data_IF_226071413591
#
_entry.id   IF_226071413591
#
_cell.length_a   1.000
_cell.length_b   1.000
_cell.length_c   1.000
_cell.angle_alpha   90.00
_cell.angle_beta   90.00
_cell.angle_gamma   90.00
#
_symmetry.space_group_name_H-M   'P 1'
#
loop_
_entity.id
_entity.type
_entity.pdbx_description
1 polymer ?
#
# COMPACT_ATOMS: atom_id res chain seq x y z
N UNK A 1 25.98 13.92 -5.33
CA UNK A 1 25.10 13.25 -6.28
C UNK A 1 23.95 12.97 -5.79
N UNK A 2 22.55 13.48 -5.38
CA UNK A 2 21.88 12.96 -4.85
C UNK A 2 21.07 11.40 -4.97
N UNK A 3 21.26 10.49 -4.51
CA UNK A 3 20.44 9.41 -4.52
C UNK A 3 19.11 9.42 -4.44
N UNK A 4 18.50 10.38 -5.02
CA UNK A 4 17.19 10.86 -5.12
C UNK A 4 16.65 9.70 -6.53
N UNK A 5 15.74 9.14 -6.62
CA UNK A 5 14.85 8.65 -7.69
C UNK A 5 14.68 9.72 -9.07
N UNK A 6 14.75 9.32 -9.90
CA UNK A 6 14.56 9.72 -10.88
C UNK A 6 12.96 10.27 -11.72
N UNK A 7 12.34 9.10 -11.05
CA UNK A 7 10.98 8.33 -10.82
C UNK A 7 10.41 7.57 -10.09
N UNK A 8 9.15 8.03 -9.27
CA UNK A 8 8.61 7.26 -7.79
C UNK A 8 7.14 6.06 -8.83
N UNK A 9 7.32 5.24 -8.41
CA UNK A 9 5.68 4.53 -8.82
C UNK A 9 5.31 4.64 -7.21
N UNK A 10 3.84 4.82 -7.93
CA UNK A 10 2.71 5.00 -6.91
C UNK A 10 1.82 3.91 -7.06
N UNK A 11 1.80 3.11 -5.76
CA UNK A 11 0.35 2.12 -5.34
C UNK A 11 -0.72 2.63 -5.31
N UNK A 12 -1.97 3.51 -5.59
CA UNK A 12 -2.80 3.73 -4.69
C UNK A 12 -3.40 2.32 -4.70
N UNK A 13 -3.91 2.53 -2.94
CA UNK A 13 -4.55 1.54 -2.47
C UNK A 13 -6.43 2.12 -1.79
N UNK A 14 -6.62 3.18 -2.28
CA UNK A 14 -7.21 4.23 -1.36
C UNK A 14 -9.02 3.44 -1.88
N UNK A 15 -9.04 2.87 -2.53
CA UNK A 15 -10.48 2.17 -3.11
C UNK A 15 -10.50 1.33 -2.40
N UNK A 16 -9.07 0.30 -2.20
CA UNK A 16 -9.40 -0.97 -1.30
C UNK A 16 -9.25 -0.93 0.02
N UNK A 17 -8.28 0.07 0.36
CA UNK A 17 -8.20 0.10 1.92
C UNK A 17 -8.86 1.20 2.63
N UNK A 18 -9.25 2.48 1.95
CA UNK A 18 -9.97 3.64 2.36
C UNK A 18 -11.40 3.04 2.64
N UNK A 19 -11.90 2.02 1.48
CA UNK A 19 -13.71 2.30 1.76
C UNK A 19 -13.75 0.53 3.07
N UNK A 20 -12.25 -0.13 3.32
CA UNK A 20 -12.65 -1.45 4.34
C UNK A 20 -12.87 -0.95 5.84
N UNK A 21 -12.24 0.38 5.82
CA UNK A 21 -12.69 0.45 7.52
C UNK A 21 -13.52 1.59 7.18
N UNK A 22 -14.24 2.34 6.39
CA UNK A 22 -15.56 3.52 6.38
C UNK A 22 -16.70 2.47 7.05
N UNK A 23 -17.32 3.42 7.85
CA UNK A 23 -18.21 3.22 8.86
C UNK A 23 -19.64 2.81 8.08
N UNK A 24 -19.81 3.45 6.87
CA UNK A 24 -21.05 3.19 6.31
C UNK A 24 -21.10 2.29 4.98
N UNK A 25 -21.94 1.68 4.45
CA UNK A 25 -22.14 1.32 3.08
C UNK A 25 -21.90 2.16 1.61
N UNK A 26 -20.51 2.25 1.03
CA UNK A 26 -20.28 2.69 0.13
C UNK A 26 -20.96 2.05 -0.80
N UNK A 27 -21.77 2.73 -1.87
CA UNK A 27 -22.31 2.09 -3.11
C UNK A 27 -21.67 1.81 -3.97
N UNK A 28 -21.95 0.71 -4.93
CA UNK A 28 -20.51 -0.31 -6.07
C UNK A 28 -20.94 0.89 -6.99
N UNK A 29 -21.93 1.92 -7.35
CA UNK A 29 -21.59 3.36 -8.35
C UNK A 29 -20.37 3.77 -7.28
N UNK A 30 -20.75 4.37 -6.52
CA UNK A 30 -19.62 5.67 -6.24
C UNK A 30 -18.26 4.61 -6.06
N UNK A 31 -17.96 3.23 -5.42
CA UNK A 31 -16.67 2.45 -5.67
C UNK A 31 -16.30 3.15 -6.88
N UNK A 32 -16.84 2.62 -8.35
CA UNK A 32 -16.45 2.54 -9.58
C UNK A 32 -16.18 3.74 -9.94
N UNK A 33 -17.20 4.53 -9.61
CA UNK A 33 -16.62 6.03 -10.15
C UNK A 33 -15.63 6.50 -8.99
N UNK A 34 -15.07 6.19 -8.26
CA UNK A 34 -13.50 6.61 -7.22
C UNK A 34 -12.92 6.02 -8.29
N UNK A 35 -12.24 4.54 -8.38
CA UNK A 35 -11.88 3.83 -9.14
C UNK A 35 -11.37 4.45 -11.15
N UNK A 36 -12.54 5.17 -11.42
CA UNK A 36 -12.33 5.21 -12.75
C UNK A 36 -12.05 6.41 -13.14
N UNK A 37 -12.33 7.18 -12.16
CA UNK A 37 -11.66 8.87 -11.85
C UNK A 37 -10.20 8.97 -11.79
N UNK A 38 -10.25 7.76 -10.77
CA UNK A 38 -8.28 7.73 -10.55
C UNK A 38 -7.23 7.05 -11.34
N UNK A 39 -8.21 6.55 -12.48
CA UNK A 39 -7.32 6.05 -13.69
C UNK A 39 -7.01 6.74 -14.63
N UNK A 40 -7.92 8.02 -14.59
CA UNK A 40 -7.65 9.21 -15.45
C UNK A 40 -6.50 10.30 -14.89
N UNK A 41 -5.85 10.20 -13.62
CA UNK A 41 -4.78 10.72 -12.87
C UNK A 41 -3.75 10.80 -13.40
N UNK A 42 -3.16 9.22 -14.10
CA UNK A 42 -2.15 8.92 -14.65
C UNK A 42 -1.25 8.05 -14.00
N UNK A 43 -2.33 7.28 -12.53
CA UNK A 43 -1.68 6.12 -11.76
C UNK A 43 -1.52 5.31 -12.73
N UNK A 44 -0.56 4.27 -12.46
CA UNK A 44 0.02 3.30 -13.00
C UNK A 44 -0.42 1.84 -12.19
N UNK A 45 -1.09 1.83 -10.84
CA UNK A 45 -0.75 0.41 -10.47
C UNK A 45 -2.02 1.38 -9.25
N UNK A 46 -3.30 0.63 -9.60
CA UNK A 46 -4.93 0.81 -8.05
C UNK A 46 -4.97 -0.39 -7.78
N UNK A 47 -5.23 -0.70 -6.83
CA UNK A 47 -5.93 -1.79 -6.13
C UNK A 47 -7.29 -1.45 -5.42
N UNK A 48 -8.14 -1.95 -6.58
CA UNK A 48 -9.79 -1.49 -6.46
C UNK A 48 -10.68 -2.14 -5.65
N UNK A 49 -10.48 -3.60 -5.21
CA UNK A 49 -11.22 -4.41 -4.12
C UNK A 49 -10.58 -5.62 -3.65
N UNK A 50 -11.35 -6.20 -2.50
CA UNK A 50 -10.48 -7.44 -2.06
C UNK A 50 -11.88 -8.50 -2.05
N UNK A 51 -11.39 -9.49 -2.38
CA UNK A 51 -11.56 -10.89 -2.45
C UNK A 51 -11.47 -11.31 -0.60
N UNK A 52 -12.19 -10.87 -0.20
CA UNK A 52 -12.68 -11.78 1.81
C UNK A 52 -13.73 -11.33 2.21
N UNK A 53 -13.83 -12.59 3.27
CA UNK A 53 -14.96 -13.05 3.49
C UNK A 53 -16.07 -11.42 3.73
N UNK A 54 -16.95 -11.69 3.37
CA UNK A 54 -18.03 -10.55 3.15
C UNK A 54 -19.00 -10.76 4.27
N UNK A 55 -18.55 -11.45 5.08
CA UNK A 55 -19.30 -11.22 6.95
C UNK A 55 -18.37 -11.06 7.79
N UNK A 56 -16.98 -10.97 7.53
CA UNK A 56 -16.01 -10.15 8.20
C UNK A 56 -15.64 -9.08 7.75
N UNK A 57 -15.65 -8.76 6.40
CA UNK A 57 -15.76 -7.46 6.00
C UNK A 57 -16.53 -6.97 4.98
N UNK A 58 -17.84 -6.14 5.42
CA UNK A 58 -18.97 -6.17 4.66
C UNK A 58 -18.56 -5.51 3.44
N UNK A 59 -18.02 -4.14 3.60
CA UNK A 59 -17.95 -3.22 2.74
C UNK A 59 -17.15 -4.01 1.54
N UNK A 60 -16.36 -5.11 1.49
CA UNK A 60 -15.80 -6.14 0.11
C UNK A 60 -17.07 -6.73 -0.11
N UNK A 61 -18.57 -7.06 0.21
CA UNK A 61 -19.99 -7.90 -0.27
C UNK A 61 -19.85 -7.81 -1.81
N UNK A 62 -19.66 -6.91 -2.13
CA UNK A 62 -19.57 -6.48 -3.81
C UNK A 62 -18.86 -6.30 -4.52
N UNK A 63 -17.63 -7.35 -4.20
CA UNK A 63 -16.22 -6.93 -4.97
C UNK A 63 -16.72 -7.28 -6.38
N UNK A 64 -17.37 -8.33 -6.44
CA UNK A 64 -17.46 -8.89 -8.03
C UNK A 64 -18.16 -7.43 -9.20
N UNK A 65 -18.80 -7.18 -8.17
CA UNK A 65 -19.82 -6.24 -9.33
C UNK A 65 -19.11 -4.71 -9.00
N UNK A 66 -17.99 -4.45 -8.27
CA UNK A 66 -16.98 -3.61 -8.95
C UNK A 66 -16.35 -3.69 -9.74
N UNK A 67 -15.44 -4.95 -9.84
CA UNK A 67 -14.63 -5.62 -11.05
C UNK A 67 -15.45 -5.60 -12.38
N UNK A 68 -16.61 -6.06 -12.41
CA UNK A 68 -17.41 -6.03 -13.78
C UNK A 68 -17.85 -4.49 -14.08
N UNK A 69 -18.24 -3.88 -13.30
CA UNK A 69 -18.79 -2.30 -13.47
C UNK A 69 -17.43 -1.21 -14.20
N UNK A 70 -16.46 -1.23 -13.64
CA UNK A 70 -15.35 -0.50 -13.74
C UNK A 70 -14.99 -0.45 -15.07
N UNK A 71 -14.24 0.54 -15.33
CA UNK A 71 -13.72 0.93 -17.29
C UNK A 71 -12.23 0.66 -16.94
N UNK A 72 -11.62 -0.37 -17.52
CA UNK A 72 -10.08 0.16 -17.20
C UNK A 72 -9.60 0.39 -18.46
N UNK A 73 -8.29 1.62 -17.79
CA UNK A 73 -7.61 2.13 -18.85
C UNK A 73 -6.44 1.82 -19.00
N UNK A 74 -5.89 2.04 -20.17
CA UNK A 74 -4.80 1.09 -20.73
C UNK A 74 -3.74 1.81 -20.08
N UNK A 75 -2.65 0.71 -20.19
CA UNK A 75 -1.52 0.96 -19.17
C UNK A 75 -1.42 1.42 -17.85
N UNK A 76 -2.82 1.04 -17.38
CA UNK A 76 -2.85 0.99 -15.82
C UNK A 76 -3.41 -0.83 -15.37
N UNK A 77 -2.16 -1.10 -14.38
CA UNK A 77 -2.35 -2.30 -13.52
C UNK A 77 -3.31 -1.96 -12.43
N UNK A 78 -4.28 -2.78 -12.99
CA UNK A 78 -5.48 -3.04 -11.30
C UNK A 78 -5.37 -4.50 -11.14
N UNK A 79 -5.62 -4.37 -9.55
CA UNK A 79 -5.19 -5.40 -8.61
C UNK A 79 -6.26 -5.92 -7.87
N UNK A 80 -6.99 -6.95 -7.30
CA UNK A 80 -7.16 -7.30 -5.99
C UNK A 80 -7.18 -8.02 -5.35
N UNK A 81 -7.14 -7.76 -3.76
CA UNK A 81 -6.64 -8.55 -2.76
C UNK A 81 -7.42 -9.46 -2.28
N UNK A 82 -6.18 -10.64 -1.92
CA UNK A 82 -6.88 -12.13 -1.55
C UNK A 82 -6.08 -12.73 -0.74
N UNK A 83 -6.43 -13.31 0.13
CA UNK A 83 -5.88 -14.02 1.69
C UNK A 83 -5.74 -15.44 1.55
N UNK A 84 -6.63 -16.07 1.02
CA UNK A 84 -7.08 -17.23 0.70
C UNK A 84 -7.36 -18.50 -0.38
N UNK A 85 -7.51 -19.48 -0.38
CA UNK A 85 -7.92 -20.40 -1.74
C UNK A 85 -9.34 -19.80 -2.38
N UNK A 86 -10.41 -19.46 -1.34
CA UNK A 86 -11.54 -19.02 -2.05
C UNK A 86 -11.42 -17.45 -2.58
N UNK A 87 -10.63 -16.85 -1.73
CA UNK A 87 -10.56 -15.72 -2.46
C UNK A 87 -9.64 -15.83 -3.72
N UNK A 88 -8.94 -16.27 -3.94
CA UNK A 88 -8.22 -16.29 -5.03
C UNK A 88 -9.13 -16.95 -6.33
N UNK A 89 -9.70 -18.29 -5.98
CA UNK A 89 -10.38 -18.88 -7.17
C UNK A 89 -11.53 -17.43 -7.42
N UNK A 90 -12.06 -16.62 -6.39
CA UNK A 90 -12.90 -15.37 -7.20
C UNK A 90 -11.90 -14.86 -7.95
N UNK A 91 -10.91 -13.89 -7.70
CA UNK A 91 -10.05 -13.70 -8.24
C UNK A 91 -9.25 -14.05 -9.64
N UNK A 92 -9.15 -14.94 -9.96
CA UNK A 92 -9.11 -15.93 -11.01
C UNK A 92 -9.93 -15.88 -12.09
N UNK A 93 -11.52 -15.44 -11.86
CA UNK A 93 -12.57 -15.54 -12.78
C UNK A 93 -12.16 -13.93 -13.22
N UNK A 94 -11.55 -13.03 -12.78
CA UNK A 94 -11.39 -11.79 -13.33
C UNK A 94 -9.95 -11.91 -14.06
N UNK A 95 -9.09 -12.70 -14.16
CA UNK A 95 -7.65 -12.52 -14.74
C UNK A 95 -7.32 -11.79 -16.39
N UNK A 96 -8.69 -11.29 -16.57
CA UNK A 96 -8.53 -10.67 -17.78
C UNK A 96 -8.78 -9.02 -17.80
N UNK A 97 -9.04 -8.68 -16.27
CA UNK A 97 -9.22 -7.19 -15.95
C UNK A 97 -8.51 -7.25 -14.77
N UNK A 98 -7.95 -7.98 -14.09
CA UNK A 98 -7.30 -7.76 -12.86
C UNK A 98 -5.53 -8.40 -12.97
N UNK A 99 -4.73 -7.92 -12.79
CA UNK A 99 -3.40 -8.75 -12.57
C UNK A 99 -3.48 -9.17 -11.54
N UNK A 100 -3.43 -10.42 -11.26
CA UNK A 100 -2.99 -11.43 -9.81
C UNK A 100 -1.38 -11.17 -9.81
N UNK A 101 -1.05 -11.13 -8.35
CA UNK A 101 0.10 -11.49 -7.88
C UNK A 101 0.00 -12.39 -7.16
N UNK A 102 1.15 -12.95 -6.63
CA UNK A 102 1.57 -12.98 -4.82
C UNK A 102 2.46 -12.42 -4.15
N UNK A 103 2.30 -12.85 -2.94
CA UNK A 103 3.74 -12.05 -1.85
C UNK A 103 3.47 -12.99 -0.88
N UNK A 104 4.45 -13.08 -0.07
CA UNK A 104 4.93 -14.13 1.16
C UNK A 104 4.92 -12.62 1.82
N UNK A 105 3.68 -12.66 2.96
CA UNK A 105 3.23 -11.89 3.77
C UNK A 105 3.67 -12.07 5.61
N UNK A 106 4.75 -11.51 6.18
CA UNK A 106 5.17 -11.39 7.44
C UNK A 106 5.18 -10.65 8.27
N UNK A 107 5.88 -10.97 9.22
CA UNK A 107 5.35 -9.52 10.67
C UNK A 107 6.46 -9.92 11.48
N UNK A 108 7.39 -8.05 11.60
CA UNK A 108 8.38 -8.37 12.69
C UNK A 108 7.86 -8.34 13.89
N UNK A 109 6.26 -8.59 14.82
CA UNK A 109 6.25 -8.54 15.23
C UNK A 109 5.47 -9.74 15.98
N UNK A 110 6.05 -10.60 17.07
CA UNK A 110 5.22 -12.08 17.07
C UNK A 110 3.15 -11.38 18.01
N UNK A 111 3.88 -10.25 18.71
CA UNK A 111 2.33 -9.98 19.16
C UNK A 111 1.54 -9.24 18.43
N UNK A 112 1.73 -8.67 17.67
CA UNK A 112 1.26 -8.42 16.00
C UNK A 112 0.91 -10.00 15.27
N UNK A 113 1.29 -10.61 15.27
CA UNK A 113 1.02 -11.92 14.18
C UNK A 113 -0.19 -12.56 15.00
N UNK A 114 0.20 -12.86 16.57
CA UNK A 114 -1.24 -13.54 16.99
C UNK A 114 -2.43 -12.63 17.36
N UNK A 115 -2.09 -11.26 17.30
CA UNK A 115 -3.51 -10.48 17.60
C UNK A 115 -4.32 -10.26 16.40
N UNK A 116 -3.28 -10.19 15.20
CA UNK A 116 -4.12 -10.06 13.54
C UNK A 116 -4.39 -11.28 12.90
N UNK A 117 -3.67 -12.14 13.38
CA UNK A 117 -3.91 -13.75 12.31
C UNK A 117 -3.83 -14.36 12.97
N UNK A 118 -4.47 -14.72 14.57
CA UNK A 118 -4.72 -15.85 15.62
C UNK A 118 -3.56 -17.25 15.25
N UNK A 119 -2.23 -16.78 15.14
CA UNK A 119 -1.20 -17.70 14.41
C UNK A 119 0.45 -17.16 15.15
N UNK A 120 1.54 -18.30 16.06
CA UNK A 120 2.57 -17.70 15.99
C UNK A 120 3.19 -17.47 14.59
N UNK A 121 4.69 -16.86 14.92
CA UNK A 121 5.11 -16.81 13.65
C UNK A 121 5.52 -17.65 12.93
N UNK A 122 6.05 -19.05 13.38
CA UNK A 122 6.48 -20.57 12.99
C UNK A 122 4.99 -21.07 12.27
N UNK A 123 3.77 -20.61 12.64
CA UNK A 123 2.81 -21.43 12.16
C UNK A 123 2.76 -20.09 11.09
N UNK A 124 2.78 -18.88 10.58
CA UNK A 124 2.80 -17.86 9.64
C UNK A 124 3.52 -18.48 8.77
N UNK A 125 5.05 -18.83 8.95
CA UNK A 125 5.93 -19.13 7.81
C UNK A 125 5.15 -20.49 6.94
N UNK A 126 5.25 -21.30 7.75
CA UNK A 126 4.15 -22.51 7.44
C UNK A 126 2.86 -22.07 6.30
N UNK A 127 1.96 -21.59 6.59
CA UNK A 127 1.30 -20.79 5.97
C UNK A 127 1.10 -20.23 4.80
N UNK A 128 2.91 -18.99 5.15
CA UNK A 128 3.27 -18.73 3.23
C UNK A 128 3.41 -19.56 2.72
N UNK A 129 4.23 -20.50 3.14
CA UNK A 129 5.33 -21.69 2.42
C UNK A 129 3.82 -22.50 1.45
N UNK A 130 2.91 -22.68 2.29
CA UNK A 130 1.78 -23.39 1.16
C UNK A 130 1.12 -22.63 0.39
N UNK A 131 0.68 -21.11 0.77
CA UNK A 131 0.56 -20.11 -0.05
C UNK A 131 1.10 -19.39 -1.08
N UNK A 132 2.61 -19.32 -0.93
CA UNK A 132 3.19 -19.25 -2.22
C UNK A 132 3.46 -20.33 -3.26
N UNK A 133 3.52 -21.71 -2.58
CA UNK A 133 3.57 -22.98 -3.58
C UNK A 133 1.72 -22.80 -4.15
N UNK A 134 0.67 -22.81 -4.17
CA UNK A 134 -0.85 -22.22 -4.56
C UNK A 134 -0.55 -21.39 -5.38
N UNK A 135 -0.19 -20.42 -5.12
CA UNK A 135 0.20 -19.42 -6.28
C UNK A 135 0.57 -19.76 -7.53
N UNK A 136 1.83 -20.27 -7.52
CA UNK A 136 2.92 -20.88 -8.40
C UNK A 136 2.34 -22.00 -9.33
N UNK A 137 1.31 -22.58 -8.45
CA UNK A 137 0.32 -23.84 -9.38
C UNK A 137 -0.40 -23.43 -9.86
N UNK A 138 -0.82 -22.44 -9.84
CA UNK A 138 -1.69 -21.34 -10.43
C UNK A 138 -1.24 -20.42 -11.41
N UNK A 139 0.07 -20.65 -11.83
CA UNK A 139 0.97 -19.48 -12.69
C UNK A 139 0.74 -17.84 -12.11
N UNK A 140 0.66 -17.92 -11.21
CA UNK A 140 0.35 -16.81 -10.14
C UNK A 140 2.48 -16.18 -9.81
N UNK A 141 2.47 -15.41 -10.54
CA UNK A 141 4.53 -14.92 -10.12
C UNK A 141 4.65 -14.19 -8.55
N UNK A 142 4.92 -15.21 -7.69
CA UNK A 142 5.42 -14.34 -5.93
C UNK A 142 6.35 -13.93 -6.33
N UNK A 143 6.58 -12.77 -5.98
CA UNK A 143 7.76 -11.47 -6.59
C UNK A 143 8.01 -10.69 -5.50
N UNK A 144 7.02 -10.51 -4.26
CA UNK A 144 7.16 -9.97 -3.44
C UNK A 144 7.23 -10.56 -2.04
N UNK A 145 8.21 -10.13 -0.94
CA UNK A 145 8.14 -10.08 0.19
C UNK A 145 7.66 -8.97 1.19
N UNK A 146 6.46 -9.18 1.99
CA UNK A 146 6.20 -7.80 2.60
C UNK A 146 6.07 -7.88 4.41
N UNK A 147 6.71 -6.82 4.68
CA UNK A 147 6.85 -7.18 6.36
C UNK A 147 6.17 -5.95 7.47
N UNK A 148 4.86 -6.73 7.59
CA UNK A 148 4.16 -5.98 8.40
C UNK A 148 5.07 -5.16 10.25
N UNK A 149 4.23 -4.29 10.52
CA UNK A 149 4.95 -3.92 11.81
C UNK A 149 6.54 -3.64 11.47
N UNK A 150 6.80 -3.55 10.47
CA UNK A 150 8.43 -3.06 10.86
C UNK A 150 9.13 -2.21 11.24
N UNK A 151 8.75 -1.26 11.92
CA UNK A 151 8.86 0.65 12.29
C UNK A 151 8.52 0.22 13.77
N UNK A 152 7.54 -0.85 14.27
CA UNK A 152 7.53 -0.26 15.56
C UNK A 152 6.13 -1.34 16.06
N UNK A 153 5.06 -1.10 17.11
CA UNK A 153 4.20 -2.52 17.36
C UNK A 153 3.46 -1.91 18.39
N UNK A 154 1.89 -2.03 18.48
CA UNK A 154 1.44 -1.20 19.41
C UNK A 154 1.70 -2.44 20.74
N UNK A 155 1.86 -3.99 20.50
CA UNK A 155 1.39 -5.15 20.98
C UNK A 155 3.09 -5.38 21.76
N UNK A 156 4.18 -5.02 20.75
CA UNK A 156 5.03 -5.49 21.44
C UNK A 156 6.35 -4.28 21.79
N UNK A 157 6.00 -2.86 21.17
CA UNK A 157 6.66 -1.59 21.52
C UNK A 157 7.75 -1.58 20.43
N UNK A 158 9.19 -1.17 20.26
CA UNK A 158 9.93 -1.21 19.71
C UNK A 158 10.25 -2.78 18.72
N UNK A 159 10.26 -2.50 17.43
CA UNK A 159 10.78 -3.48 16.81
C UNK A 159 12.34 -3.17 15.86
N UNK A 160 13.44 -4.21 17.02
CA UNK A 160 14.90 -4.49 16.56
C UNK A 160 14.78 -4.10 14.24
N UNK A 161 15.61 -3.58 13.61
CA UNK A 161 15.94 -3.59 12.60
C UNK A 161 16.29 -4.88 12.29
N UNK A 162 17.43 -5.75 13.23
CA UNK A 162 17.66 -7.40 13.38
C UNK A 162 16.34 -7.90 13.09
N UNK A 163 15.69 -7.82 13.62
CA UNK A 163 14.44 -8.72 13.63
C UNK A 163 13.83 -8.72 12.23
N UNK A 164 13.64 -7.62 11.48
CA UNK A 164 13.07 -7.00 10.40
C UNK A 164 13.94 -8.30 9.34
N UNK A 165 15.45 -7.57 9.10
CA UNK A 165 16.57 -8.60 8.48
C UNK A 165 15.86 -9.82 8.75
N UNK A 166 16.07 -10.50 9.61
CA UNK A 166 15.25 -11.98 10.25
C UNK A 166 14.20 -12.73 9.63
N UNK A 167 13.07 -11.74 9.92
CA UNK A 167 12.44 -12.10 9.22
C UNK A 167 12.39 -12.11 7.83
N UNK A 168 12.59 -11.05 7.17
CA UNK A 168 13.08 -11.03 5.38
C UNK A 168 14.14 -12.13 5.30
N UNK A 169 14.80 -12.76 5.67
CA UNK A 169 15.67 -14.22 5.86
C UNK A 169 14.68 -15.27 5.56
N UNK A 170 13.65 -15.39 7.08
CA UNK A 170 12.61 -16.11 6.72
C UNK A 170 12.05 -16.02 5.39
N UNK A 171 11.43 -15.12 4.50
CA UNK A 171 10.99 -14.76 3.53
C UNK A 171 11.57 -15.33 2.27
N UNK A 172 12.93 -15.61 2.46
CA UNK A 172 13.64 -15.96 1.83
C UNK A 172 13.89 -16.89 1.35
N UNK A 173 13.96 -17.55 3.03
CA UNK A 173 13.95 -19.14 3.00
C UNK A 173 12.62 -20.02 1.83
N UNK A 174 11.86 -19.24 2.60
CA UNK A 174 10.47 -19.54 2.04
C UNK A 174 10.48 -19.18 0.79
N UNK A 175 10.89 -18.47 -0.25
CA UNK A 175 10.95 -18.36 -1.84
C UNK A 175 12.07 -19.41 -2.35
N UNK A 176 12.97 -19.78 -1.45
CA UNK A 176 14.33 -20.43 -2.30
C UNK A 176 13.32 -22.12 -2.18
N UNK A 177 12.65 -22.68 -1.04
CA UNK A 177 11.64 -23.85 -0.94
C UNK A 177 10.69 -23.92 -2.09
N UNK A 178 9.95 -23.22 -1.98
CA UNK A 178 9.40 -22.60 -3.17
C UNK A 178 9.14 -22.90 -4.62
N UNK A 179 10.94 -21.76 -5.08
CA UNK A 179 11.30 -21.73 -6.43
C UNK A 179 10.29 -20.21 -6.45
N UNK A 180 9.90 -19.48 -5.79
CA UNK A 180 9.27 -17.91 -5.96
C UNK A 180 10.61 -17.25 -6.03
N UNK A 181 10.48 -16.35 -7.42
CA UNK A 181 11.60 -15.38 -7.73
C UNK A 181 11.13 -13.95 -6.93
N UNK A 182 11.93 -13.92 -6.03
CA UNK A 182 11.34 -12.27 -5.41
C UNK A 182 12.37 -11.29 -5.93
N UNK A 183 11.78 -10.24 -6.06
CA UNK A 183 12.55 -8.83 -6.63
C UNK A 183 12.06 -7.76 -5.93
N UNK A 184 11.18 -7.35 -4.75
CA UNK A 184 11.04 -6.99 -4.36
C UNK A 184 10.43 -6.77 -2.41
N UNK A 185 11.53 -6.22 -1.83
CA UNK A 185 10.87 -5.78 -0.44
C UNK A 185 9.83 -4.88 0.16
N UNK A 186 8.63 -5.11 0.74
CA UNK A 186 8.04 -4.12 1.21
C UNK A 186 7.67 -4.16 2.45
N UNK A 187 8.25 -2.90 3.18
CA UNK A 187 8.35 -2.82 4.57
C UNK A 187 7.18 -1.39 4.96
N UNK A 188 6.44 -2.15 5.51
CA UNK A 188 5.22 -1.35 6.18
C UNK A 188 5.40 -0.90 7.25
N UNK A 189 5.16 0.24 7.42
CA UNK A 189 5.00 0.70 8.60
C UNK A 189 3.14 1.01 9.36
N UNK A 190 2.58 -0.17 9.61
CA UNK A 190 1.16 -0.67 9.43
C UNK A 190 0.76 -0.16 10.89
N UNK A 191 1.21 0.80 11.52
CA UNK A 191 0.53 1.39 13.26
C UNK A 191 1.56 3.20 13.30
N UNK A 192 2.07 3.34 11.78
CA UNK A 192 2.81 4.56 12.28
C UNK A 192 3.38 5.01 13.43
N UNK A 193 4.94 3.99 13.32
CA UNK A 193 5.67 4.11 14.77
C UNK A 193 6.57 4.74 13.57
N UNK A 194 7.27 4.54 12.64
CA UNK A 194 8.25 5.32 11.60
C UNK A 194 8.46 6.80 12.26
N UNK A 195 9.62 6.91 12.14
CA UNK A 195 10.38 8.31 12.00
C UNK A 195 11.47 8.21 11.30
N UNK A 196 11.96 9.23 10.18
CA UNK A 196 12.76 9.71 9.35
C UNK A 196 14.38 8.33 9.74
N UNK A 197 14.68 8.67 10.69
CA UNK A 197 16.02 8.18 11.34
C UNK A 197 15.73 6.09 10.95
N UNK A 198 14.41 5.90 11.68
CA UNK A 198 14.55 4.70 11.28
C UNK A 198 14.17 4.26 10.19
N UNK A 199 13.53 4.77 9.33
CA UNK A 199 13.64 4.74 7.81
C UNK A 199 14.46 4.30 7.10
N UNK A 200 15.69 5.36 7.57
CA UNK A 200 16.91 5.59 7.23
C UNK A 200 17.85 4.44 7.43
N UNK A 201 17.19 3.79 8.77
CA UNK A 201 18.56 2.77 9.35
C UNK A 201 18.17 1.39 9.13
N UNK A 202 17.03 1.07 9.03
CA UNK A 202 16.28 -0.51 8.52
C UNK A 202 16.37 -0.80 7.05
N UNK A 203 16.32 0.32 5.91
CA UNK A 203 16.75 0.70 4.85
C UNK A 203 18.05 -0.02 4.49
N UNK A 204 19.31 1.02 5.07
CA UNK A 204 20.54 0.90 5.41
C UNK A 204 21.34 -0.57 5.67
N UNK A 205 20.61 -0.95 6.40
CA UNK A 205 20.81 -2.30 7.25
C UNK A 205 20.04 -3.56 5.67
N UNK A 206 19.36 -3.53 5.33
CA UNK A 206 18.36 -4.42 4.32
C UNK A 206 19.13 -4.11 2.93
N UNK A 207 20.04 -3.27 2.32
CA UNK A 207 20.97 -2.76 1.66
C UNK A 207 22.05 -3.34 1.90
N UNK A 208 22.37 -3.36 2.76
CA UNK A 208 23.68 -4.09 3.50
C UNK A 208 23.79 -5.52 3.09
N UNK A 209 22.52 -6.48 3.50
CA UNK A 209 22.31 -7.67 3.02
C UNK A 209 21.87 -7.99 1.76
N UNK A 210 21.21 -7.38 0.80
CA UNK A 210 20.45 -7.59 -0.27
C UNK A 210 21.02 -6.45 -0.82
N UNK A 211 21.87 -5.60 -1.54
CA UNK A 211 22.19 -4.33 -2.51
C UNK A 211 21.33 -4.19 -3.59
N UNK A 212 20.93 -5.13 -4.57
CA UNK A 212 19.80 -5.42 -5.87
C UNK A 212 18.38 -5.14 -5.68
N UNK A 213 18.01 -5.28 -3.99
CA UNK A 213 17.04 -5.90 -4.16
C UNK A 213 15.94 -4.45 -4.11
N UNK A 214 15.28 -4.36 -4.57
CA UNK A 214 14.00 -3.49 -4.56
C UNK A 214 13.14 -3.24 -3.72
N UNK A 215 12.65 -2.01 -2.90
CA UNK A 215 12.44 -1.55 -1.86
C UNK A 215 11.03 -0.68 -2.32
N UNK A 216 9.90 -1.52 -1.25
CA UNK A 216 8.78 -0.18 -1.15
C UNK A 216 8.60 -0.12 0.19
N UNK A 217 7.89 0.74 0.10
CA UNK A 217 7.66 1.63 1.58
C UNK A 217 5.83 1.55 1.79
N UNK A 218 5.10 1.37 2.98
CA UNK A 218 4.21 1.50 2.70
C UNK A 218 4.09 2.46 4.03
N UNK A 219 3.43 3.30 4.22
CA UNK A 219 3.55 4.15 5.28
C UNK A 219 2.53 5.18 5.66
N UNK A 220 1.71 4.73 7.36
CA UNK A 220 1.02 5.37 7.76
C UNK A 220 1.23 6.78 8.55
N UNK A 221 0.09 7.62 8.33
CA UNK A 221 0.49 9.07 8.62
C UNK A 221 -0.54 9.14 9.89
N UNK A 222 -0.47 8.10 10.95
CA UNK A 222 -1.04 8.18 11.63
C UNK A 222 -0.69 8.73 13.21
N UNK A 223 0.85 9.38 13.08
CA UNK A 223 1.28 10.40 13.68
C UNK A 223 1.97 11.98 13.24
N UNK A 224 1.54 12.29 12.18
CA UNK A 224 1.76 13.30 10.77
C UNK A 224 3.40 12.96 10.39
N UNK A 225 3.88 11.83 10.54
CA UNK A 225 4.85 11.68 10.00
C UNK A 225 5.38 10.99 8.74
N UNK A 226 4.36 10.72 8.06
CA UNK A 226 4.48 10.08 6.65
C UNK A 226 5.52 10.48 5.78
N UNK A 227 4.77 11.53 5.29
CA UNK A 227 5.60 12.36 4.24
C UNK A 227 7.34 12.89 4.50
N UNK A 228 7.49 12.92 6.18
CA UNK A 228 8.91 12.80 6.44
C UNK A 228 9.79 11.81 6.27
N UNK A 229 8.65 10.53 6.79
CA UNK A 229 9.07 9.48 6.38
C UNK A 229 9.38 8.64 4.87
N UNK A 230 8.65 8.99 4.26
CA UNK A 230 9.02 8.83 2.78
C UNK A 230 9.72 9.99 2.27
N UNK A 231 10.24 11.15 2.13
CA UNK A 231 11.68 11.67 1.84
C UNK A 231 12.71 11.10 1.98
N UNK A 232 12.62 10.18 3.65
CA UNK A 232 13.82 9.59 4.18
C UNK A 232 14.13 8.27 3.75
N UNK A 233 13.14 7.53 3.23
CA UNK A 233 12.71 6.28 2.00
C UNK A 233 13.39 6.74 0.63
N UNK A 234 13.01 8.32 0.03
CA UNK A 234 13.41 8.54 -1.30
C UNK A 234 15.11 9.18 -1.39
N UNK A 235 15.35 9.76 0.21
CA UNK A 235 17.34 10.09 0.21
C UNK A 235 17.66 8.61 0.09
N UNK A 236 17.02 7.19 0.68
CA UNK A 236 17.15 6.47 0.01
C UNK A 236 17.53 5.62 -1.18
N UNK A 237 16.73 6.07 -1.79
CA UNK A 237 16.65 5.42 -3.08
C UNK A 237 16.13 4.40 -3.56
N UNK A 238 14.53 4.63 -2.33
CA UNK A 238 13.17 3.59 -2.71
C UNK A 238 12.68 4.69 -3.95
N UNK A 239 12.10 4.17 -4.05
CA UNK A 239 11.43 4.58 -5.68
C UNK A 239 9.89 3.67 -5.85
N UNK A 240 9.33 2.96 -4.89
CA UNK A 240 8.06 2.36 -5.13
C UNK A 240 7.47 2.84 -3.36
N UNK A 241 5.69 3.12 -3.44
CA UNK A 241 5.34 3.47 -2.04
C UNK A 241 3.78 3.30 -2.60
N UNK A 242 3.20 2.98 -1.41
CA UNK A 242 1.86 2.62 -1.04
C UNK A 242 1.22 3.87 -0.60
N UNK A 243 0.08 4.08 -0.70
CA UNK A 243 -0.68 5.53 -0.90
C UNK A 243 -2.06 5.43 -0.92
N UNK A 244 -2.57 6.63 -0.29
CA UNK A 244 -4.43 6.13 -0.45
C UNK A 244 -4.65 7.75 -0.81
N UNK A 245 -5.87 8.05 -1.96
CA UNK A 245 -6.18 9.40 -2.32
C UNK A 245 -7.29 10.13 -1.18
N UNK A 246 -6.56 11.13 -0.46
CA UNK A 246 -7.07 11.61 0.17
C UNK A 246 -6.69 11.42 1.54
N UNK A 247 -5.81 10.34 1.41
CA UNK A 247 -5.22 9.83 2.77
C UNK A 247 -6.49 8.76 3.49
N UNK A 248 -7.06 8.46 2.44
CA UNK A 248 -8.12 7.42 3.30
C UNK A 248 -7.61 6.13 3.75
N UNK A 249 -8.74 5.44 4.49
CA UNK A 249 -7.90 4.03 5.64
C UNK A 249 -7.20 4.86 6.88
N UNK A 250 -7.19 3.48 7.37
CA UNK A 250 -6.64 3.63 9.04
C UNK A 250 -6.46 2.25 8.75
N UNK A 251 -5.66 2.27 10.33
CA UNK A 251 -5.51 0.75 10.96
C UNK A 251 -6.27 0.33 12.36
N UNK A 252 -7.13 -0.52 12.21
CA UNK A 252 -7.63 -1.08 13.45
C UNK A 252 -7.16 -1.22 14.58
N UNK A 253 -5.73 -2.02 14.44
CA UNK A 253 -4.47 -1.70 15.30
C UNK A 253 -3.91 -0.58 15.79
N UNK A 254 -3.90 0.41 15.07
CA UNK A 254 -3.50 1.74 15.27
C UNK A 254 -3.49 2.35 16.90
N UNK A 255 -4.74 1.68 17.61
CA UNK A 255 -5.57 2.14 18.50
C UNK A 255 -6.64 3.60 18.70
N UNK A 256 -6.25 4.22 17.61
CA UNK A 256 -6.50 5.55 17.60
C UNK A 256 -7.70 5.58 16.72
N UNK A 257 -9.18 5.61 16.66
CA UNK A 257 -10.63 5.39 15.66
C UNK A 257 -10.27 6.60 14.51
N UNK A 258 -9.32 8.07 14.90
CA UNK A 258 -9.61 9.11 14.53
C UNK A 258 -8.33 9.00 13.57
N UNK A 259 -7.18 8.93 13.77
CA UNK A 259 -6.07 9.19 13.31
C UNK A 259 -5.91 8.75 11.74
N UNK A 260 -5.43 9.42 11.04
CA UNK A 260 -4.81 9.45 9.64
C UNK A 260 -4.03 7.78 9.48
N UNK A 261 -4.81 6.75 8.45
CA UNK A 261 -4.19 5.61 8.08
C UNK A 261 -3.40 5.91 7.35
N UNK A 262 -3.07 5.68 6.24
CA UNK A 262 -2.10 5.77 5.28
C UNK A 262 -1.99 7.14 4.59
N UNK A 263 -0.40 7.12 3.87
CA UNK A 263 -0.13 8.80 3.99
C UNK A 263 -0.86 9.01 2.25
N UNK A 264 -1.35 10.42 2.36
CA UNK A 264 -2.06 10.87 1.27
C UNK A 264 -0.87 10.98 -0.12
N UNK A 265 -1.98 10.30 -1.18
CA UNK A 265 -1.06 10.29 -2.46
C UNK A 265 -0.62 11.43 -2.89
N UNK A 266 -1.84 12.47 -2.63
CA UNK A 266 -1.79 13.96 -3.71
C UNK A 266 -0.34 14.49 -2.52
N UNK A 267 -0.22 14.54 -1.38
CA UNK A 267 0.45 14.97 -0.63
C UNK A 267 2.02 14.33 -0.65
N UNK A 268 2.07 12.99 -1.25
CA UNK A 268 3.36 12.72 -1.63
C UNK A 268 4.21 12.70 -3.37
N UNK A 269 2.72 12.98 -4.18
CA UNK A 269 3.06 13.47 -5.86
C UNK A 269 3.34 15.41 -5.43
N UNK A 270 2.66 15.71 -4.46
CA UNK A 270 3.49 17.10 -4.12
C UNK A 270 4.75 16.76 -4.12
N UNK A 271 5.55 15.87 -2.90
CA UNK A 271 6.41 15.91 -2.39
C UNK A 271 7.39 15.74 -3.50
N UNK A 272 7.35 14.61 -4.73
CA UNK A 272 8.16 14.46 -5.50
C UNK A 272 8.25 15.26 -6.69
N UNK A 273 7.43 16.44 -6.56
CA UNK A 273 7.42 17.40 -7.53
C UNK A 273 7.96 18.69 -7.44
N UNK A 274 7.89 18.93 -6.10
CA UNK A 274 9.01 19.65 -5.44
C UNK A 274 10.34 19.26 -5.11
N UNK A 275 10.31 18.05 -5.00
CA UNK A 275 12.34 17.71 -5.30
C UNK A 275 12.21 17.42 -6.87
N UNK A 276 11.75 18.04 -7.90
CA UNK A 276 11.80 17.07 -9.26
C UNK A 276 12.10 15.71 -9.62
N UNK A 277 11.27 14.87 -9.09
CA UNK A 277 11.17 13.54 -8.98
C UNK A 277 9.79 13.23 -10.48
N UNK A 278 9.73 12.57 -11.01
CA UNK A 278 8.37 11.93 -11.86
C UNK A 278 8.29 11.34 -11.07
N UNK A 279 6.19 11.61 -11.74
CA UNK A 279 5.37 10.06 -11.01
C UNK A 279 4.52 9.86 -12.17
N UNK A 280 4.56 11.11 -12.95
CA UNK A 280 3.26 10.56 -14.30
C UNK A 280 2.31 10.89 -13.47
N UNK A 281 1.75 11.23 -12.68
CA UNK A 281 0.15 11.53 -11.88
C UNK A 281 0.29 13.16 -12.26
N UNK A 282 -0.61 13.70 -12.61
CA UNK A 282 -1.59 14.83 -12.66
C UNK A 282 -2.05 15.51 -11.13
N UNK A 283 -1.13 15.95 -10.93
CA UNK A 283 -1.79 16.10 -9.22
C UNK A 283 -3.30 17.56 -8.91
N UNK A 284 -3.38 17.73 -9.64
CA UNK A 284 -4.46 18.84 -9.98
C UNK A 284 -5.87 18.31 -10.22
N UNK A 285 -5.98 16.96 -11.19
CA UNK A 285 -6.52 15.91 -11.30
C UNK A 285 -7.15 15.24 -10.18
N UNK A 286 -5.81 14.68 -9.59
CA UNK A 286 -5.60 13.87 -7.92
C UNK A 286 -6.14 14.94 -7.07
N UNK A 287 -6.08 15.69 -6.88
CA UNK A 287 -6.92 16.65 -5.75
C UNK A 287 -8.40 16.48 -5.72
N UNK A 288 -8.93 16.78 -7.08
CA UNK A 288 -10.28 16.66 -7.57
C UNK A 288 -10.97 15.89 -7.38
N UNK A 289 -10.15 14.22 -7.62
CA UNK A 289 -10.06 13.49 -7.13
C UNK A 289 -10.83 12.68 -5.54
N UNK A 290 -9.72 13.37 -4.85
CA UNK A 290 -9.61 13.28 -3.55
C UNK A 290 -10.64 13.90 -2.82
N UNK A 291 -11.17 15.08 -3.51
CA UNK A 291 -12.42 15.82 -3.06
C UNK A 291 -13.59 14.90 -3.52
N UNK A 292 -13.88 14.62 -4.41
CA UNK A 292 -14.63 13.31 -4.89
C UNK A 292 -14.80 12.30 -3.86
N UNK A 293 -13.74 11.43 -3.03
CA UNK A 293 -13.49 10.38 -2.21
C UNK A 293 -14.20 11.04 -1.13
N UNK A 294 -13.94 11.87 -0.64
CA UNK A 294 -14.38 12.92 0.63
C UNK A 294 -15.93 13.19 0.72
N UNK A 295 -16.04 13.43 -0.65
CA UNK A 295 -17.93 13.26 -0.58
C UNK A 295 -18.73 12.21 -0.38
N UNK A 296 -17.72 11.12 -0.78
CA UNK A 296 -17.98 9.64 -1.09
C UNK A 296 -18.49 8.66 0.03
N UNK A 297 -17.53 9.35 0.85
CA UNK A 297 -17.59 8.96 2.56
C UNK A 297 -17.48 10.11 3.58
N UNK A 298 -18.25 10.88 3.15
CA UNK A 298 -19.41 11.64 3.51
C UNK A 298 -18.62 12.47 4.87
N UNK A 299 -17.20 12.71 5.18
CA UNK A 299 -16.43 13.24 5.92
C UNK A 299 -15.09 13.83 5.76
N UNK A 300 -15.07 14.44 6.36
CA UNK A 300 -13.62 15.36 5.84
C UNK A 300 -12.23 14.52 5.82
N UNK A 301 -11.42 13.72 4.99
CA UNK A 301 -10.64 13.54 4.90
C UNK A 301 -9.35 14.25 5.34
N UNK A 302 -8.22 13.31 6.38
CA UNK A 302 -6.88 13.87 6.24
C UNK A 302 -5.72 14.50 5.71
N UNK A 303 -5.58 14.16 4.19
CA UNK A 303 -5.22 15.11 3.10
C UNK A 303 -5.31 16.52 3.47
N UNK A 304 -4.24 17.27 3.77
CA UNK A 304 -4.37 18.96 3.86
C UNK A 304 -4.21 19.08 1.93
N UNK A 305 -4.15 18.80 1.13
CA UNK A 305 -3.92 18.91 -0.02
C UNK A 305 -4.66 19.21 -0.73
N UNK A 306 -5.96 18.43 -0.56
CA UNK A 306 -7.35 18.24 -1.41
C UNK A 306 -8.21 19.85 -0.72
N UNK A 307 -7.87 20.32 -0.17
CA UNK A 307 -8.31 21.46 0.81
C UNK A 307 -7.30 22.64 0.23
N UNK A 308 -5.97 22.55 0.14
CA UNK A 308 -4.89 23.67 0.25
C UNK A 308 -4.84 24.20 -1.44
N UNK A 309 -5.43 22.48 -2.47
CA UNK A 309 -5.10 22.70 -3.77
C UNK A 309 -3.32 23.07 -3.74
N UNK A 310 -2.92 22.57 -5.36
CA UNK A 310 -1.60 22.54 -5.92
C UNK A 310 -0.90 23.99 -5.97
N UNK A 311 0.47 24.32 -6.42
CA UNK A 311 1.02 25.09 -5.98
C UNK A 311 0.99 26.06 -7.43
N UNK A 312 0.82 25.09 -8.56
CA UNK A 312 0.49 25.27 -10.13
C UNK A 312 0.08 26.70 -10.30
N UNK A 313 -0.70 26.70 -9.56
CA UNK A 313 -1.93 27.93 -9.64
C UNK A 313 -1.19 28.72 -9.30
N UNK A 314 -0.88 28.97 -8.19
CA UNK A 314 0.28 30.39 -7.32
C UNK A 314 1.46 30.60 -8.25
N UNK A 315 2.08 29.65 -9.00
CA UNK A 315 3.14 29.80 -9.89
C UNK A 315 3.03 30.48 -11.19
N UNK A 316 1.83 29.93 -11.85
CA UNK A 316 1.59 30.36 -13.23
C UNK A 316 0.88 31.66 -12.84
N UNK A 317 0.44 32.20 -12.11
CA UNK A 317 -0.03 34.01 -11.69
C UNK A 317 0.71 35.12 -11.55
N UNK A 318 2.10 34.12 -11.16
CA UNK A 318 2.90 35.42 -11.04
C UNK A 318 3.82 35.56 -12.62
N UNK A 319 3.44 34.67 -13.23
CA UNK A 319 4.41 34.69 -14.78
C UNK A 319 3.67 35.73 -15.51
N UNK A 320 2.16 36.00 -15.72
CA UNK A 320 1.69 36.98 -16.40
C UNK A 320 1.36 38.53 -16.04
#
# INVERSE_FOLDING_TARGET
MSDLPKMVEIHEEGPREGFQIEPGPISTADKVKLIDALSETGLKHIQICSFVNPRLVPGWSDAEAVVEAFNPVKDVTYTGLYFNGNGLDRALHYKSKLTLSGSISLTASEGFTKKNLNRSHAENLTAMKRQAAAHLDNNIAVHRISIMAAFGCNYQGDIAPKQVINTLKDGMCIAEETGAHITLFSLADTMGWAAPHRIEHIIGEVRSEWPDMELSLHLHDTRGLAVANAYAGLKMGVRRFDSTVGGLGGCPFAGQPKAAGNICTEELVLLCEELGIKTGVNLDRLIEVGRMAEDIVGHQLPGELIHAGSLNAFRHNIVN
#
